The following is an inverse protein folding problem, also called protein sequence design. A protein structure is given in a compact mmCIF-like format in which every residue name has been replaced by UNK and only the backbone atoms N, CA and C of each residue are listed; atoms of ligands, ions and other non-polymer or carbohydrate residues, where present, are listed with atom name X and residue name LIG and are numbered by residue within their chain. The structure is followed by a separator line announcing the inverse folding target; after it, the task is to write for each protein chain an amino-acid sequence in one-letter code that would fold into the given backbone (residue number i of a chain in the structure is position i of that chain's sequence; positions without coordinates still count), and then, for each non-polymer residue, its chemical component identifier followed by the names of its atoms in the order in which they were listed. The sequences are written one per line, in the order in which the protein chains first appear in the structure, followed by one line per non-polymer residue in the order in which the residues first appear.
data_IF_066756639986
#
_entry.id   IF_066756639986
#
_cell.length_a   1.000
_cell.length_b   1.000
_cell.length_c   1.000
_cell.angle_alpha   90.00
_cell.angle_beta   90.00
_cell.angle_gamma   90.00
#
_symmetry.space_group_name_H-M   'P 1'
#
loop_
_entity.id
_entity.type
_entity.pdbx_description
1 polymer ?
#
# COMPACT_ATOMS: atom_id res chain seq x y z
N UNK A 1 20.15 20.49 15.26
CA UNK A 1 20.13 19.75 14.23
C UNK A 1 21.30 19.51 13.88
N UNK A 2 21.55 18.20 14.65
CA UNK A 2 22.72 17.17 14.29
C UNK A 2 22.10 15.94 12.94
N UNK A 3 23.50 16.71 12.30
CA UNK A 3 22.97 16.08 10.71
C UNK A 3 23.52 14.49 11.05
N UNK A 4 22.35 13.97 10.08
CA UNK A 4 22.62 11.97 10.17
C UNK A 4 24.22 12.20 9.57
N UNK A 5 24.14 11.19 10.29
CA UNK A 5 25.86 10.13 9.81
C UNK A 5 25.54 10.58 8.22
N UNK A 6 27.04 10.63 7.28
CA UNK A 6 26.32 10.08 6.10
C UNK A 6 26.68 8.48 5.58
N UNK A 7 26.38 7.67 4.99
CA UNK A 7 25.95 6.58 4.76
C UNK A 7 27.51 5.89 4.67
N UNK A 8 28.39 6.45 4.49
CA UNK A 8 29.81 6.07 3.97
C UNK A 8 30.43 5.88 5.15
N UNK A 9 29.90 6.38 6.61
CA UNK A 9 30.65 6.05 7.86
C UNK A 9 30.21 4.88 8.55
N UNK A 10 28.76 4.62 8.16
CA UNK A 10 28.44 3.48 8.95
C UNK A 10 28.79 1.89 8.68
N UNK A 11 29.00 1.22 9.91
CA UNK A 11 29.67 -0.43 10.01
C UNK A 11 28.89 -1.21 8.71
N UNK A 12 29.91 -1.19 7.86
CA UNK A 12 29.35 -2.40 6.95
C UNK A 12 29.49 -3.96 8.01
N UNK A 13 28.16 -4.56 7.65
CA UNK A 13 27.73 -5.65 8.11
C UNK A 13 27.59 -7.27 7.25
N UNK A 14 27.59 -8.15 7.87
CA UNK A 14 28.29 -9.13 6.83
C UNK A 14 27.18 -10.09 7.17
N UNK A 15 26.26 -10.48 5.90
CA UNK A 15 25.60 -11.41 5.94
C UNK A 15 25.24 -12.84 7.25
N UNK A 16 26.08 -13.20 7.62
CA UNK A 16 26.43 -13.76 8.81
C UNK A 16 26.54 -13.36 10.00
N UNK A 17 26.67 -12.09 10.64
CA UNK A 17 26.14 -11.23 11.50
C UNK A 17 24.70 -11.00 11.53
N UNK A 18 24.01 -10.50 9.99
CA UNK A 18 22.14 -10.34 9.78
C UNK A 18 21.72 -12.01 10.50
N UNK A 19 22.25 -12.95 9.71
CA UNK A 19 21.51 -13.85 10.15
C UNK A 19 21.25 -14.26 11.61
N UNK A 20 22.26 -13.87 12.39
CA UNK A 20 22.15 -13.94 14.03
C UNK A 20 21.16 -13.63 14.49
N UNK A 21 20.73 -12.32 14.45
CA UNK A 21 19.32 -11.36 14.87
C UNK A 21 18.15 -11.89 13.80
N UNK A 22 17.82 -13.17 14.21
CA UNK A 22 16.35 -13.43 13.81
C UNK A 22 15.16 -14.02 15.00
N UNK A 23 15.35 -13.68 16.01
CA UNK A 23 14.78 -13.77 16.54
C UNK A 23 13.41 -12.94 16.92
N UNK A 24 11.98 -13.18 17.88
CA UNK A 24 11.33 -11.73 17.98
C UNK A 24 12.39 -10.60 19.04
N UNK A 25 12.97 -11.23 20.28
CA UNK A 25 13.65 -10.15 20.89
C UNK A 25 14.65 -9.58 20.24
N UNK A 26 14.73 -9.90 19.04
CA UNK A 26 16.70 -9.82 18.46
C UNK A 26 16.52 -9.72 17.06
N UNK A 27 15.51 -8.70 16.37
CA UNK A 27 15.31 -8.86 14.91
C UNK A 27 16.02 -7.95 13.64
N UNK A 28 17.02 -8.40 12.74
CA UNK A 28 17.01 -7.49 12.27
C UNK A 28 16.77 -7.80 10.74
N UNK A 29 16.32 -6.74 9.76
CA UNK A 29 16.36 -7.07 8.64
C UNK A 29 17.29 -5.71 7.57
N UNK A 30 17.59 -6.51 6.69
CA UNK A 30 18.29 -5.74 5.65
C UNK A 30 17.75 -6.00 4.21
N UNK A 31 17.23 -4.41 3.66
CA UNK A 31 16.27 -3.98 2.68
C UNK A 31 16.95 -2.72 2.07
N UNK A 32 17.13 -2.70 0.92
CA UNK A 32 18.56 -1.82 -0.30
C UNK A 32 19.72 -1.98 -0.07
N UNK A 33 20.28 -2.75 0.71
CA UNK A 33 21.45 -3.19 1.74
C UNK A 33 21.91 -2.51 2.78
N UNK A 34 20.77 -1.46 3.41
CA UNK A 34 20.67 -0.85 4.81
C UNK A 34 19.87 -1.87 5.31
N UNK A 35 20.90 -1.79 6.76
CA UNK A 35 20.35 -2.95 7.93
C UNK A 35 20.17 -2.32 9.38
N UNK A 36 18.31 -2.71 9.47
CA UNK A 36 17.59 -2.07 10.45
C UNK A 36 17.13 -2.83 11.36
N UNK A 37 17.60 -2.37 12.76
CA UNK A 37 17.04 -3.44 14.05
C UNK A 37 15.62 -3.08 14.36
N UNK A 38 14.50 -3.75 13.96
CA UNK A 38 12.77 -3.52 14.02
C UNK A 38 11.93 -4.31 14.86
N UNK A 39 13.32 -4.49 15.80
CA UNK A 39 12.68 -5.56 17.13
C UNK A 39 11.65 -4.85 17.92
N UNK A 40 11.81 -3.80 17.97
CA UNK A 40 10.62 -3.11 19.14
C UNK A 40 9.29 -2.97 18.00
N UNK A 41 10.02 -2.30 16.59
CA UNK A 41 8.55 -2.40 15.61
C UNK A 41 7.58 -3.59 15.41
N UNK A 42 8.09 -4.86 15.79
CA UNK A 42 7.30 -6.17 15.14
C UNK A 42 6.48 -6.08 15.69
N UNK A 43 5.86 -6.00 17.27
CA UNK A 43 4.71 -5.78 17.73
C UNK A 43 3.50 -4.44 16.96
N UNK A 44 4.29 -3.75 16.13
CA UNK A 44 3.26 -2.58 15.66
C UNK A 44 3.38 -2.16 14.29
N UNK A 45 3.98 -3.01 13.60
CA UNK A 45 4.05 -3.39 12.49
C UNK A 45 2.32 -3.63 11.69
N UNK A 46 1.81 -2.98 11.25
CA UNK A 46 0.11 -2.75 10.41
C UNK A 46 -0.13 -4.48 9.94
N UNK A 47 0.89 -4.96 9.26
CA UNK A 47 0.61 -6.25 8.55
C UNK A 47 0.80 -7.53 9.34
N UNK A 48 1.57 -7.02 10.87
CA UNK A 48 1.30 -8.12 11.92
C UNK A 48 2.49 -8.27 11.99
N UNK A 49 2.99 -9.21 12.99
CA UNK A 49 4.65 -9.55 13.35
C UNK A 49 4.69 -10.76 12.62
N UNK A 50 3.72 -11.46 12.38
CA UNK A 50 4.38 -12.82 11.42
C UNK A 50 4.75 -12.35 10.15
N UNK A 51 4.27 -11.37 9.85
CA UNK A 51 5.16 -11.34 8.31
C UNK A 51 6.61 -10.59 8.47
N UNK A 52 7.57 -10.15 9.42
CA UNK A 52 8.46 -9.68 9.85
C UNK A 52 9.63 -11.25 10.28
N UNK A 53 8.71 -11.74 11.30
CA UNK A 53 9.52 -13.02 11.53
C UNK A 53 10.23 -13.62 10.83
N UNK A 54 8.87 -14.00 9.85
CA UNK A 54 9.75 -14.66 8.59
C UNK A 54 10.68 -14.09 7.67
N UNK A 55 11.08 -12.65 7.97
CA UNK A 55 11.85 -12.28 7.26
C UNK A 55 13.44 -11.96 8.53
N UNK A 56 13.30 -12.06 9.40
CA UNK A 56 14.00 -12.00 10.28
C UNK A 56 15.64 -12.59 10.14
N UNK A 57 16.64 -12.03 10.28
CA UNK A 57 17.92 -11.88 9.92
C UNK A 57 18.37 -12.65 8.40
N UNK A 58 17.24 -11.98 7.32
CA UNK A 58 17.80 -11.90 6.54
C UNK A 58 16.98 -10.51 5.64
N UNK A 59 17.63 -10.55 4.08
CA UNK A 59 17.40 -9.08 3.11
C UNK A 59 15.34 -9.63 3.09
N UNK A 60 15.01 -8.64 3.21
CA UNK A 60 13.69 -8.12 2.85
C UNK A 60 13.25 -7.17 1.43
N UNK A 61 14.20 -6.88 0.95
CA UNK A 61 14.14 -5.60 0.19
C UNK A 61 12.91 -6.63 -0.81
N UNK A 62 12.90 -7.46 -1.60
CA UNK A 62 11.82 -8.29 -2.71
C UNK A 62 10.42 -8.05 -1.69
N UNK A 63 10.37 -8.50 -0.38
CA UNK A 63 9.04 -8.48 -0.42
C UNK A 63 8.73 -7.01 0.28
N UNK A 64 8.92 -6.24 0.53
CA UNK A 64 9.49 -4.91 1.38
C UNK A 64 8.64 -4.19 -0.05
N UNK A 65 9.35 -4.18 -0.84
CA UNK A 65 9.01 -3.22 -2.16
C UNK A 65 7.72 -3.64 -2.95
N UNK A 66 7.35 -4.98 -2.31
CA UNK A 66 5.85 -5.29 -2.88
C UNK A 66 4.39 -4.60 -1.91
N UNK A 67 4.61 -3.93 -0.58
CA UNK A 67 4.13 -3.65 0.16
C UNK A 67 4.31 -1.94 0.68
N UNK A 68 5.27 -1.30 0.23
CA UNK A 68 6.19 -0.63 1.16
C UNK A 68 6.70 0.41 0.01
N UNK A 69 6.58 1.36 0.23
CA UNK A 69 7.80 2.38 -0.86
C UNK A 69 9.38 2.41 -0.02
N UNK A 70 10.48 2.42 -0.57
CA UNK A 70 11.86 2.43 -0.05
C UNK A 70 11.91 3.53 0.52
N UNK A 71 11.23 4.61 1.03
CA UNK A 71 11.13 6.21 1.88
C UNK A 71 10.72 5.51 3.43
N UNK A 72 9.73 4.92 3.45
CA UNK A 72 9.32 4.23 4.92
C UNK A 72 10.52 4.04 5.79
N UNK A 73 11.51 3.24 5.18
CA UNK A 73 12.20 2.98 6.25
C UNK A 73 13.01 4.36 6.55
N UNK A 74 13.34 5.48 6.40
CA UNK A 74 14.03 6.85 6.56
C UNK A 74 12.86 7.27 7.50
N UNK A 75 11.60 7.29 7.64
CA UNK A 75 11.33 7.87 9.07
C UNK A 75 11.52 6.81 10.13
N UNK A 76 12.16 5.84 10.13
CA UNK A 76 12.42 5.27 11.84
C UNK A 76 13.74 5.87 12.42
N UNK A 77 13.91 5.90 13.60
CA UNK A 77 14.88 6.59 14.11
C UNK A 77 16.28 6.35 13.77
N UNK A 78 17.01 6.90 13.83
CA UNK A 78 18.34 7.21 13.17
C UNK A 78 19.42 5.63 14.19
N UNK A 79 18.89 5.82 14.96
CA UNK A 79 19.64 4.66 16.49
C UNK A 79 19.25 2.86 15.91
N UNK A 80 17.93 2.58 14.55
CA UNK A 80 17.80 1.67 14.35
C UNK A 80 18.57 1.70 13.25
N UNK A 81 19.29 2.45 11.90
CA UNK A 81 19.70 1.75 11.31
C UNK A 81 21.60 1.44 11.74
N UNK A 82 21.53 -0.02 11.41
CA UNK A 82 22.34 -0.44 12.27
C UNK A 82 23.89 -0.15 10.97
N UNK A 83 23.77 -0.57 9.86
CA UNK A 83 24.91 -0.51 8.93
C UNK A 83 24.36 -0.44 7.60
N UNK A 84 25.27 -1.07 6.42
CA UNK A 84 24.83 -1.29 5.00
C UNK A 84 25.76 -2.94 5.08
N UNK A 85 24.85 -3.74 4.24
CA UNK A 85 25.37 -5.05 4.21
C UNK A 85 26.44 -5.26 3.12
N UNK A 86 27.22 -5.96 3.44
CA UNK A 86 28.78 -6.25 2.72
C UNK A 86 28.97 -6.88 1.40
N UNK A 87 28.01 -7.24 1.12
CA UNK A 87 27.63 -8.03 -0.49
C UNK A 87 25.86 -7.65 -0.57
N UNK A 88 25.51 -6.99 -1.73
CA UNK A 88 24.09 -7.13 -2.08
C UNK A 88 23.91 -8.42 -2.72
N UNK A 89 23.96 -9.52 -1.80
CA UNK A 89 23.66 -10.83 -2.16
C UNK A 89 22.44 -10.94 -2.70
N UNK A 90 21.34 -11.94 -3.83
CA UNK A 90 20.28 -11.43 -4.32
C UNK A 90 19.78 -12.76 -2.83
N UNK A 91 18.16 -11.82 -2.58
CA UNK A 91 17.61 -12.52 -1.91
C UNK A 91 18.22 -13.91 -0.50
N UNK A 92 18.38 -13.82 0.37
CA UNK A 92 18.63 -15.00 1.23
C UNK A 92 17.50 -15.50 1.40
N UNK A 93 17.06 -16.59 1.53
CA UNK A 93 15.44 -17.47 2.35
C UNK A 93 16.26 -17.21 3.67
N UNK A 94 15.64 -16.64 4.63
CA UNK A 94 15.82 -16.24 6.09
C UNK A 94 15.69 -18.13 6.53
N UNK A 95 16.91 -18.31 7.76
CA UNK A 95 16.96 -19.41 8.09
C UNK A 95 15.85 -19.87 8.78
N UNK A 96 15.39 -21.08 9.21
CA UNK A 96 14.19 -21.41 9.32
C UNK A 96 13.97 -21.02 10.99
N UNK A 97 12.57 -20.74 11.39
CA UNK A 97 12.08 -20.05 12.90
C UNK A 97 12.45 -21.31 13.74
N UNK A 98 13.21 -21.34 14.76
CA UNK A 98 12.92 -22.26 15.45
C UNK A 98 11.47 -21.85 16.35
N UNK A 99 10.68 -23.29 16.36
CA UNK A 99 8.98 -22.91 16.48
C UNK A 99 9.13 -23.06 17.92
N UNK A 100 8.61 -21.71 18.58
CA UNK A 100 7.28 -21.49 19.88
C UNK A 100 6.04 -20.94 19.13
N UNK A 101 5.16 -22.23 19.47
CA UNK A 101 3.69 -22.36 19.37
C UNK A 101 2.92 -21.03 19.32
N UNK A 102 2.33 -21.17 17.79
CA UNK A 102 1.27 -20.18 17.58
C UNK A 102 0.59 -21.25 16.59
N UNK A 103 -0.89 -22.24 17.35
CA UNK A 103 -1.35 -22.51 16.27
C UNK A 103 -2.59 -21.40 15.89
N UNK A 104 -2.64 -21.16 14.19
CA UNK A 104 -3.15 -20.24 13.93
C UNK A 104 -2.33 -20.48 11.82
N UNK A 105 -3.52 -21.38 11.38
CA UNK A 105 -3.28 -21.96 10.32
C UNK A 105 -3.83 -20.41 9.28
N UNK A 106 -2.85 -19.74 8.80
CA UNK A 106 -2.96 -19.02 7.60
C UNK A 106 -1.77 -19.80 7.02
N UNK A 107 -1.74 -20.93 5.93
CA UNK A 107 -1.33 -21.42 4.87
C UNK A 107 -0.83 -20.57 3.91
N UNK A 108 0.44 -19.65 3.62
CA UNK A 108 0.97 -19.47 2.89
C UNK A 108 1.01 -20.33 1.45
N UNK A 109 0.37 -19.81 0.47
CA UNK A 109 0.89 -20.76 -0.65
C UNK A 109 2.46 -19.86 -1.18
N UNK A 110 3.19 -19.93 -1.30
CA UNK A 110 4.20 -19.48 -2.39
C UNK A 110 3.81 -19.83 -3.88
N UNK A 111 3.99 -18.69 -4.40
CA UNK A 111 3.89 -18.57 -5.90
C UNK A 111 4.39 -17.10 -6.13
N UNK A 112 5.44 -16.80 -6.33
CA UNK A 112 5.91 -15.02 -7.55
C UNK A 112 4.95 -14.78 -8.32
N UNK A 113 4.22 -13.75 -8.61
CA UNK A 113 4.48 -13.03 -9.89
C UNK A 113 4.50 -11.36 -9.41
N UNK A 114 5.16 -10.84 -10.69
CA UNK A 114 5.84 -9.75 -10.33
C UNK A 114 4.92 -8.44 -10.82
N UNK A 115 3.54 -8.66 -11.06
CA UNK A 115 3.01 -7.92 -11.80
C UNK A 115 1.44 -7.98 -10.70
N UNK A 116 1.15 -6.99 -10.51
CA UNK A 116 -0.15 -6.90 -9.93
C UNK A 116 -1.66 -7.54 -10.73
N UNK A 117 -0.99 -7.93 -11.76
CA UNK A 117 -2.37 -8.27 -12.80
C UNK A 117 -1.54 -9.87 -12.84
N UNK A 118 -2.54 -10.38 -12.92
CA UNK A 118 -2.92 -12.01 -13.35
C UNK A 118 -2.29 -12.17 -14.87
N UNK A 119 -3.29 -11.42 -15.51
CA UNK A 119 -3.19 -11.46 -16.96
C UNK A 119 -3.46 -9.90 -17.30
N UNK A 120 -2.54 -9.06 -17.88
CA UNK A 120 -2.58 -7.88 -18.68
C UNK A 120 -3.62 -8.02 -20.20
N UNK A 121 -3.77 -9.09 -20.70
CA UNK A 121 -4.28 -9.01 -21.98
C UNK A 121 -6.01 -8.94 -21.48
N UNK A 122 -6.17 -8.85 -20.43
CA UNK A 122 -8.08 -8.77 -19.80
C UNK A 122 -7.96 -7.67 -19.54
N UNK A 123 -7.38 -6.23 -19.64
CA UNK A 123 -7.46 -4.79 -19.67
C UNK A 123 -8.23 -4.25 -20.40
N UNK A 124 -9.33 -4.31 -20.69
CA UNK A 124 -9.74 -3.16 -21.91
C UNK A 124 -9.35 -2.44 -22.01
N UNK A 125 -9.64 -1.68 -23.25
CA UNK A 125 -8.90 0.33 -23.32
C UNK A 125 -10.02 0.90 -22.54
N UNK A 126 -9.66 1.67 -21.83
CA UNK A 126 -10.30 2.64 -21.41
C UNK A 126 -11.46 3.42 -21.30
N UNK A 127 -11.79 3.75 -22.73
CA UNK A 127 -12.60 4.43 -23.48
C UNK A 127 -13.82 3.29 -23.32
N UNK A 128 -13.62 1.64 -23.42
CA UNK A 128 -14.47 0.63 -23.40
C UNK A 128 -15.29 1.03 -22.26
N UNK A 129 -14.60 1.70 -21.15
CA UNK A 129 -15.18 1.61 -19.50
C UNK A 129 -16.45 2.36 -19.54
N UNK A 130 -17.59 2.08 -19.37
CA UNK A 130 -18.62 2.77 -19.61
C UNK A 130 -18.94 3.56 -18.14
N UNK A 131 -18.97 2.66 -16.80
CA UNK A 131 -18.92 3.14 -16.08
C UNK A 131 -18.34 2.77 -14.51
N UNK A 132 -18.44 2.61 -13.51
CA UNK A 132 -17.66 2.82 -12.44
C UNK A 132 -17.35 1.45 -11.90
N UNK A 133 -18.94 0.20 -12.41
CA UNK A 133 -19.20 -0.98 -11.92
C UNK A 133 -18.44 -1.70 -12.71
N UNK A 134 -17.98 -1.20 -14.36
CA UNK A 134 -16.93 -2.19 -14.87
C UNK A 134 -15.15 -2.22 -14.63
N UNK A 135 -14.97 -1.33 -13.71
CA UNK A 135 -13.67 -1.33 -13.12
C UNK A 135 -13.77 -2.10 -12.02
N UNK A 136 -14.95 -2.44 -11.43
CA UNK A 136 -14.76 -3.68 -10.67
C UNK A 136 -15.02 -5.17 -11.09
N UNK A 137 -15.56 -5.26 -12.48
CA UNK A 137 -15.57 -6.21 -13.01
C UNK A 137 -14.33 -6.73 -13.87
N UNK A 138 -13.33 -5.58 -14.39
CA UNK A 138 -12.01 -5.55 -15.12
C UNK A 138 -11.29 -6.21 -13.91
N UNK A 139 -11.02 -5.20 -12.64
CA UNK A 139 -10.28 -5.49 -11.28
C UNK A 139 -10.53 -7.08 -11.10
N UNK A 140 -11.76 -7.77 -11.16
CA UNK A 140 -11.70 -9.01 -10.59
C UNK A 140 -11.06 -10.11 -11.17
N UNK A 141 -10.92 -9.65 -12.63
CA UNK A 141 -10.18 -10.46 -14.02
C UNK A 141 -8.79 -10.44 -13.78
N UNK A 142 -7.93 -8.59 -13.78
CA UNK A 142 -6.73 -8.85 -13.97
C UNK A 142 -6.43 -8.62 -12.74
N UNK A 143 -6.86 -8.81 -11.34
CA UNK A 143 -5.85 -8.52 -10.24
C UNK A 143 -5.38 -10.20 -9.96
N UNK A 144 -4.55 -10.28 -9.42
CA UNK A 144 -3.96 -11.40 -8.62
C UNK A 144 -5.13 -11.80 -7.16
N UNK A 145 -5.00 -13.03 -6.96
CA UNK A 145 -6.41 -13.34 -6.12
C UNK A 145 -6.46 -12.58 -4.76
N UNK A 146 -4.89 -12.89 -4.05
CA UNK A 146 -4.82 -11.92 -3.09
C UNK A 146 -4.97 -10.57 -3.16
N UNK A 147 -4.30 -10.21 -4.14
CA UNK A 147 -4.91 -8.04 -4.18
C UNK A 147 -6.69 -8.23 -4.09
N UNK A 148 -7.14 -9.08 -5.28
CA UNK A 148 -8.52 -8.88 -5.70
C UNK A 148 -9.31 -9.34 -4.16
N UNK A 149 -8.93 -9.61 -3.20
CA UNK A 149 -10.10 -10.52 -1.76
C UNK A 149 -9.15 -9.39 -0.98
N UNK A 150 -8.30 -8.87 -1.22
CA UNK A 150 -7.84 -7.32 -0.24
C UNK A 150 -8.88 -6.80 -0.19
N UNK A 151 -9.13 -6.02 -1.16
CA UNK A 151 -10.21 -4.98 -2.16
C UNK A 151 -11.51 -5.12 -1.99
N UNK A 152 -11.71 -6.42 -2.03
CA UNK A 152 -13.46 -6.74 -2.71
C UNK A 152 -13.91 -7.58 -1.66
N UNK A 153 -13.16 -7.67 -0.33
CA UNK A 153 -13.83 -8.00 0.95
C UNK A 153 -13.95 -7.08 1.47
N UNK A 154 -14.98 -7.66 3.30
CA UNK A 154 -15.29 -6.99 4.12
C UNK A 154 -15.61 -8.01 4.92
N UNK A 155 -15.99 -7.32 6.21
CA UNK A 155 -16.16 -8.03 7.75
C UNK A 155 -17.12 -9.30 7.30
N UNK A 156 -16.70 -10.25 7.50
CA UNK A 156 -17.91 -11.56 7.82
C UNK A 156 -18.42 -11.99 6.55
N UNK A 157 -19.70 -11.49 6.28
CA UNK A 157 -20.44 -12.31 5.35
C UNK A 157 -21.25 -11.44 4.52
N UNK A 158 -20.24 -9.97 4.28
CA UNK A 158 -20.52 -9.35 3.30
C UNK A 158 -21.85 -8.36 3.72
N UNK A 159 -22.67 -8.42 4.41
CA UNK A 159 -23.96 -8.28 4.77
C UNK A 159 -24.07 -6.52 4.39
N UNK A 160 -23.20 -5.63 5.36
CA UNK A 160 -23.01 -4.65 5.34
C UNK A 160 -22.90 -3.97 4.14
N UNK A 161 -21.57 -4.77 3.56
CA UNK A 161 -21.11 -3.76 2.67
C UNK A 161 -22.36 -3.76 1.38
N UNK A 162 -22.66 -5.00 1.06
CA UNK A 162 -23.95 -5.07 -0.01
C UNK A 162 -25.06 -3.80 0.16
N UNK A 163 -25.77 -3.73 1.52
CA UNK A 163 -26.59 -2.95 2.20
C UNK A 163 -26.62 -1.68 2.13
N UNK A 164 -25.23 -1.12 1.97
CA UNK A 164 -24.82 0.84 1.70
C UNK A 164 -24.57 0.25 0.22
N UNK A 165 -24.49 -0.04 -0.70
CA UNK A 165 -24.54 0.06 -2.05
C UNK A 165 -25.83 -0.39 -2.68
N UNK A 166 -27.18 -1.16 -1.72
CA UNK A 166 -28.13 -0.87 -2.41
C UNK A 166 -29.05 0.10 -1.58
N UNK A 167 -28.40 0.62 -0.77
CA UNK A 167 -29.26 2.13 0.45
C UNK A 167 -29.67 3.08 -1.01
N UNK A 168 -28.85 2.99 -2.07
CA UNK A 168 -28.93 4.22 -3.24
C UNK A 168 -30.54 4.12 -3.57
N UNK A 169 -30.50 2.94 -4.03
CA UNK A 169 -31.70 2.00 -5.11
C UNK A 169 -32.81 2.36 -4.38
N UNK A 170 -33.13 2.05 -2.83
CA UNK A 170 -34.03 2.62 -2.48
C UNK A 170 -34.78 4.19 -2.42
N UNK A 171 -34.05 4.95 -2.92
CA UNK A 171 -34.34 6.70 -3.05
C UNK A 171 -34.64 6.90 -4.53
N UNK A 172 -35.88 6.79 -4.83
CA UNK A 172 -36.16 7.61 -6.32
C UNK A 172 -35.72 9.69 -6.22
N UNK A 173 -35.51 9.40 -7.53
CA UNK A 173 -35.35 10.94 -7.70
C UNK A 173 -36.91 11.83 -8.14
N UNK A 174 -37.58 12.36 -7.65
CA UNK A 174 -38.42 13.51 -8.39
C UNK A 174 -37.44 14.52 -9.29
N UNK A 175 -37.55 14.39 -10.55
CA UNK A 175 -36.56 15.32 -11.38
C UNK A 175 -37.85 16.53 -11.60
N UNK A 176 -37.53 17.72 -11.47
CA UNK A 176 -38.16 18.97 -11.86
C UNK A 176 -38.08 18.93 -13.38
N UNK A 177 -39.27 18.98 -14.40
CA UNK A 177 -39.53 19.41 -15.49
C UNK A 177 -39.40 20.68 -15.62
N UNK A 178 -39.42 21.56 -17.02
CA UNK A 178 -39.11 22.70 -17.80
C UNK A 178 -38.13 23.62 -16.89
N UNK A 179 -37.04 23.08 -16.59
CA UNK A 179 -35.54 23.85 -15.80
C UNK A 179 -34.83 23.81 -17.01
N UNK A 180 -34.36 25.53 -17.05
CA UNK A 180 -33.04 25.68 -17.81
C UNK A 180 -31.95 24.57 -17.90
N UNK A 181 -31.41 23.54 -18.09
CA UNK A 181 -29.74 23.11 -17.57
C UNK A 181 -29.09 23.03 -18.46
N UNK A 182 -29.16 24.04 -19.30
CA UNK A 182 -27.82 24.44 -20.92
C UNK A 182 -26.35 24.53 -19.87
N UNK A 183 -26.01 24.73 -18.46
CA UNK A 183 -25.22 25.38 -17.94
C UNK A 183 -25.28 24.31 -16.55
N UNK A 184 -25.03 23.33 -16.06
CA UNK A 184 -24.69 22.74 -14.75
C UNK A 184 -23.13 22.82 -14.09
N UNK A 185 -23.14 23.56 -13.31
CA UNK A 185 -22.38 23.51 -12.35
C UNK A 185 -22.00 22.46 -10.95
N UNK A 186 -21.12 22.21 -10.97
CA UNK A 186 -20.84 20.54 -9.97
C UNK A 186 -19.71 21.11 -8.76
N UNK A 187 -19.32 22.29 -9.17
CA UNK A 187 -18.13 22.67 -8.14
C UNK A 187 -18.97 22.67 -6.53
N UNK A 188 -18.14 22.53 -5.52
CA UNK A 188 -18.60 22.77 -4.11
C UNK A 188 -17.61 22.85 -3.30
N UNK A 189 -17.76 23.03 -1.80
CA UNK A 189 -16.86 23.31 -0.61
C UNK A 189 -16.60 21.69 0.08
N UNK A 190 -15.80 20.89 0.49
CA UNK A 190 -15.93 19.98 0.89
C UNK A 190 -14.44 20.54 2.72
N UNK A 191 -15.38 20.51 3.48
CA UNK A 191 -14.83 21.03 4.52
C UNK A 191 -14.10 22.41 4.25
N UNK A 192 -14.19 23.08 4.32
CA UNK A 192 -13.47 24.66 3.35
C UNK A 192 -13.06 24.77 2.28
N UNK A 193 -12.42 23.72 1.64
CA UNK A 193 -11.93 23.63 0.20
C UNK A 193 -12.81 23.11 -0.82
N UNK A 194 -12.14 24.13 -1.99
CA UNK A 194 -12.83 23.66 -3.27
C UNK A 194 -12.71 22.82 -3.49
N UNK A 195 -13.58 21.76 -4.41
CA UNK A 195 -13.51 20.64 -5.21
C UNK A 195 -14.74 20.58 -6.56
N UNK A 196 -13.72 20.66 -7.58
CA UNK A 196 -14.81 20.58 -9.11
C UNK A 196 -15.63 19.84 -8.98
N UNK A 197 -16.20 18.85 -8.08
CA UNK A 197 -17.07 17.44 -8.07
C UNK A 197 -17.95 17.45 -6.55
N UNK A 198 -18.73 16.97 -6.28
CA UNK A 198 -19.41 16.55 -4.57
C UNK A 198 -18.76 15.49 -4.44
N UNK A 199 -17.99 14.91 -4.48
CA UNK A 199 -17.23 13.88 -4.12
C UNK A 199 -15.63 13.77 -4.07
N UNK A 200 -15.08 12.55 -3.30
CA UNK A 200 -13.76 12.50 -2.88
C UNK A 200 -13.23 11.44 -2.76
N UNK A 201 -11.64 11.26 -3.15
CA UNK A 201 -11.25 9.81 -3.22
C UNK A 201 -10.93 9.62 -1.61
N UNK A 202 -11.70 8.87 -0.86
CA UNK A 202 -11.84 8.00 0.46
C UNK A 202 -10.30 7.26 0.42
N UNK A 203 -9.89 7.19 1.47
CA UNK A 203 -8.38 6.89 2.03
C UNK A 203 -8.95 5.35 2.03
N UNK A 204 -7.94 4.44 1.14
CA UNK A 204 -7.68 3.16 1.42
C UNK A 204 -5.79 2.77 0.92
N UNK A 205 -5.44 2.35 1.63
CA UNK A 205 -4.38 2.06 1.86
C UNK A 205 -3.54 0.48 1.03
N UNK A 206 -2.22 0.25 0.62
CA UNK A 206 -1.98 -0.42 0.09
C UNK A 206 -1.87 -0.10 -1.40
N UNK A 207 -2.06 0.74 -2.15
CA UNK A 207 -2.68 0.94 -3.26
C UNK A 207 -1.36 0.14 -4.29
N UNK A 208 0.08 -0.26 -3.79
CA UNK A 208 0.97 -0.36 -4.45
C UNK A 208 0.43 -2.30 -5.03
N UNK A 209 -0.24 -2.92 -4.27
CA UNK A 209 -0.93 -3.85 -4.46
C UNK A 209 -1.75 -4.18 -5.85
N UNK A 210 -2.16 -2.50 -6.63
CA UNK A 210 -3.00 -2.61 -7.54
C UNK A 210 -2.30 -2.32 -8.38
N UNK A 211 -1.04 -1.07 -8.63
CA UNK A 211 -0.86 -0.71 -9.52
C UNK A 211 0.53 -0.12 -8.87
N UNK A 212 2.28 -0.07 -9.11
CA UNK A 212 3.37 0.23 -9.23
C UNK A 212 3.42 1.89 -8.24
N UNK A 213 2.91 2.61 -9.21
CA UNK A 213 2.75 4.45 -8.74
C UNK A 213 1.74 4.23 -7.57
N UNK A 214 0.86 3.30 -7.15
CA UNK A 214 -0.10 3.11 -6.08
C UNK A 214 -0.69 4.52 -5.76
N UNK A 215 -1.01 5.39 -4.61
CA UNK A 215 -1.40 6.06 -4.01
C UNK A 215 -0.81 7.58 -4.86
N UNK A 216 0.02 7.73 -5.60
CA UNK A 216 0.84 8.47 -6.52
C UNK A 216 -0.52 8.99 -7.84
N UNK A 217 -0.49 8.10 -8.51
CA UNK A 217 -1.26 7.69 -9.27
C UNK A 217 -2.36 8.29 -9.47
N UNK A 218 -3.27 7.75 -7.59
CA UNK A 218 -4.82 8.37 -7.15
C UNK A 218 -4.74 10.01 -7.15
N UNK A 219 -3.36 10.41 -6.25
CA UNK A 219 -3.32 12.06 -6.26
C UNK A 219 -3.28 13.02 -7.63
N UNK A 220 -2.55 12.49 -8.95
CA UNK A 220 -1.94 13.02 -9.97
C UNK A 220 -3.56 12.71 -10.59
N UNK A 221 -4.12 11.97 -10.67
CA UNK A 221 -5.72 11.69 -11.08
C UNK A 221 -6.62 12.89 -10.08
N UNK A 222 -6.39 13.21 -8.83
CA UNK A 222 -7.14 13.93 -8.43
C UNK A 222 -6.75 15.44 -8.32
N UNK A 223 -5.83 15.59 -8.31
CA UNK A 223 -4.90 17.26 -8.97
C UNK A 223 -5.58 17.34 -10.15
N UNK A 224 -5.76 16.59 -11.24
CA UNK A 224 -5.68 17.00 -12.66
C UNK A 224 -7.67 17.56 -12.88
N UNK A 225 -8.26 16.61 -12.06
CA UNK A 225 -9.36 16.70 -12.02
C UNK A 225 -10.13 17.50 -10.89
N UNK A 226 -8.99 18.06 -9.93
CA UNK A 226 -9.56 19.46 -9.05
C UNK A 226 -10.27 18.65 -8.34
N UNK A 227 -10.32 17.11 -7.66
CA UNK A 227 -10.97 16.75 -6.24
C UNK A 227 -10.17 16.36 -5.41
N UNK A 228 -10.71 16.25 -4.23
CA UNK A 228 -10.11 16.08 -2.95
C UNK A 228 -9.59 14.28 -2.78
N UNK A 229 -8.47 14.03 -2.22
CA UNK A 229 -7.95 12.87 -2.28
C UNK A 229 -7.57 13.01 -0.86
N UNK A 230 -7.96 11.85 0.24
CA UNK A 230 -8.37 12.07 1.41
C UNK A 230 -7.02 11.13 0.97
N UNK A 231 -6.17 10.81 1.96
CA UNK A 231 -4.53 9.91 2.32
C UNK A 231 -4.66 8.68 3.46
N UNK A 232 -4.66 7.59 2.99
CA UNK A 232 -4.36 6.37 4.20
C UNK A 232 -3.21 6.68 5.21
N UNK A 233 -3.44 6.52 6.29
CA UNK A 233 -2.49 6.61 7.17
C UNK A 233 -1.52 5.43 6.92
N UNK A 234 -2.16 4.41 6.37
CA UNK A 234 -1.05 3.27 6.12
C UNK A 234 -1.08 3.35 4.48
N UNK A 235 -0.81 4.33 4.26
CA UNK A 235 -0.47 4.32 2.49
C UNK A 235 0.78 3.33 1.82
N UNK A 236 0.94 3.08 0.56
CA UNK A 236 2.26 2.16 0.56
C UNK A 236 3.19 3.25 0.22
N UNK A 237 3.31 4.96 0.02
CA UNK A 237 4.06 5.71 -0.28
C UNK A 237 3.70 6.84 0.92
N UNK A 238 5.06 7.32 1.29
CA UNK A 238 5.01 8.46 2.56
C UNK A 238 4.32 9.75 1.54
N UNK A 239 3.80 10.72 2.93
CA UNK A 239 2.63 11.64 3.07
C UNK A 239 3.34 12.37 1.98
N UNK A 240 4.46 12.57 2.36
CA UNK A 240 5.53 13.54 1.41
C UNK A 240 5.21 13.18 -0.39
N UNK A 241 6.02 12.17 -0.30
CA UNK A 241 5.93 11.80 -2.06
C UNK A 241 4.41 11.57 -2.33
N UNK A 242 3.14 11.43 -2.02
CA UNK A 242 2.21 11.73 -1.99
C UNK A 242 1.63 13.18 -2.77
N UNK A 243 2.11 13.73 -1.56
CA UNK A 243 1.46 15.77 -1.86
C UNK A 243 2.36 15.96 -2.93
N UNK A 244 3.67 15.33 -3.24
CA UNK A 244 4.66 15.95 -3.98
C UNK A 244 3.92 15.79 -5.49
N UNK A 245 2.87 14.90 -5.82
CA UNK A 245 2.28 15.04 -7.21
C UNK A 245 1.64 15.80 -7.53
N UNK A 246 0.59 16.02 -6.53
CA UNK A 246 0.19 17.59 -6.92
C UNK A 246 0.95 18.83 -7.04
N UNK A 247 1.04 18.94 -8.27
CA UNK A 247 1.45 20.40 -8.51
C UNK A 247 0.05 21.25 -8.64
N UNK A 248 0.52 22.31 -8.39
CA UNK A 248 -0.42 24.10 -8.16
C UNK A 248 -1.63 23.40 -7.64
N UNK A 249 -1.56 24.13 -6.11
CA UNK A 249 -2.26 24.78 -5.75
C UNK A 249 -2.07 26.52 -5.43
#
# INVERSE_FOLDING_TARGET
MTTKPEESERATISVTDLSKHNTKSDCWIAVHSKVWDITDFINEHPGGPSVLLKCAGSNATKIFDEYHAPDILEELPDEKFIGILEDATPDVPAAAPQPEGVNGTLSAPAETSKHSFADEDTIPPLESIIGAPDLEVVASKALTPKTWAFYSSAATDLITHRNNKQLTRRIMIRPRILRNVSHIDMKTNILGFESSAPFFISPAAMAKLVHPDGELALSRGAANEGIIQCISSNASYTLKSIVSQTTHF
#
